data_IF_052350654929
#
_entry.id   IF_052350654929
#
_cell.length_a   1.000
_cell.length_b   1.000
_cell.length_c   1.000
_cell.angle_alpha   90.00
_cell.angle_beta   90.00
_cell.angle_gamma   90.00
#
_symmetry.space_group_name_H-M   'P 1'
#
loop_
_entity.id
_entity.type
_entity.pdbx_description
1 polymer ?
#
# COMPACT_ATOMS: atom_id res chain seq x y z
N UNK A 1 -7.83 -40.67 34.00
CA UNK A 1 -5.81 -40.67 33.99
C UNK A 1 -5.89 -39.42 33.66
N UNK A 2 -5.71 -38.41 33.58
CA UNK A 2 -5.09 -37.06 32.72
C UNK A 2 -3.56 -37.35 32.74
N UNK A 3 -3.14 -37.15 31.44
CA UNK A 3 -1.57 -37.02 31.30
C UNK A 3 -1.87 -35.43 30.55
N UNK A 4 -0.89 -34.80 32.07
CA UNK A 4 -0.70 -33.44 32.00
C UNK A 4 0.41 -33.11 31.13
N UNK A 5 0.25 -32.75 30.25
CA UNK A 5 1.67 -32.17 29.36
C UNK A 5 2.42 -31.45 29.90
N UNK A 6 3.38 -31.83 30.19
CA UNK A 6 4.70 -30.82 30.80
C UNK A 6 4.88 -30.24 29.97
N UNK A 7 4.98 -28.85 30.43
CA UNK A 7 5.54 -27.54 29.59
C UNK A 7 6.93 -27.96 29.57
N UNK A 8 8.02 -27.72 28.48
CA UNK A 8 9.33 -27.80 28.37
C UNK A 8 9.90 -26.70 29.13
N UNK A 9 10.41 -26.33 29.89
CA UNK A 9 11.13 -24.90 30.41
C UNK A 9 12.29 -24.93 29.89
N UNK A 10 12.24 -23.48 29.24
CA UNK A 10 13.02 -22.37 28.52
C UNK A 10 13.22 -21.99 27.45
N UNK A 11 12.36 -21.68 26.36
CA UNK A 11 12.49 -20.98 25.72
C UNK A 11 11.40 -19.65 26.18
N UNK A 12 12.26 -18.79 25.99
CA UNK A 12 11.80 -17.07 26.63
C UNK A 12 11.05 -17.03 25.59
N UNK A 13 9.87 -16.11 25.53
CA UNK A 13 8.85 -15.69 24.29
C UNK A 13 10.09 -14.63 23.58
N UNK A 14 10.23 -15.04 22.61
CA UNK A 14 11.01 -14.30 21.50
C UNK A 14 10.10 -12.93 21.49
N UNK A 15 10.37 -11.69 21.97
CA UNK A 15 9.52 -10.54 21.34
C UNK A 15 9.74 -10.61 20.04
N UNK A 16 8.65 -10.68 19.25
CA UNK A 16 8.25 -10.68 18.31
C UNK A 16 8.17 -8.85 17.74
N UNK A 17 8.62 -8.27 16.77
CA UNK A 17 8.23 -7.05 16.43
C UNK A 17 7.93 -6.91 15.03
N UNK A 18 6.63 -6.49 14.39
CA UNK A 18 6.06 -6.48 13.05
C UNK A 18 6.48 -5.02 12.63
N UNK A 19 7.29 -4.63 11.38
CA UNK A 19 7.67 -3.74 10.78
C UNK A 19 7.15 -3.99 9.39
N UNK A 20 6.41 -4.94 8.94
CA UNK A 20 6.14 -4.78 7.43
C UNK A 20 4.76 -4.41 7.15
N UNK A 21 4.24 -3.43 7.99
CA UNK A 21 2.59 -2.81 7.96
C UNK A 21 2.30 -2.21 6.59
N UNK A 22 3.19 -2.06 5.47
CA UNK A 22 2.89 -1.94 4.06
C UNK A 22 2.97 -2.97 3.11
N UNK A 23 2.82 -4.37 3.61
CA UNK A 23 2.52 -5.54 2.97
C UNK A 23 1.18 -5.99 3.09
N UNK A 24 1.16 -6.23 4.66
CA UNK A 24 -0.57 -5.97 4.92
C UNK A 24 -0.41 -5.49 6.48
N UNK A 25 -1.56 -5.22 7.18
CA UNK A 25 -1.49 -4.80 8.67
C UNK A 25 -2.49 -5.83 9.15
N UNK A 26 -2.33 -6.20 10.77
CA UNK A 26 -3.18 -6.97 11.45
C UNK A 26 -4.74 -6.31 11.25
N UNK A 27 -5.46 -7.37 11.00
CA UNK A 27 -6.78 -7.13 11.33
C UNK A 27 -7.36 -6.44 12.04
N UNK A 28 -7.62 -5.39 12.12
CA UNK A 28 -8.72 -4.41 13.51
C UNK A 28 -9.80 -5.22 13.96
N UNK A 29 -9.98 -5.23 15.49
CA UNK A 29 -10.98 -6.05 16.11
C UNK A 29 -12.35 -5.64 15.75
N UNK A 30 -12.27 -4.21 15.71
CA UNK A 30 -13.84 -3.63 14.55
C UNK A 30 -14.43 -4.27 13.65
N UNK A 31 -13.42 -4.85 12.59
CA UNK A 31 -13.17 -5.52 10.97
C UNK A 31 -13.72 -6.77 11.72
N UNK A 32 -12.85 -7.80 12.47
CA UNK A 32 -13.26 -9.11 12.89
C UNK A 32 -14.45 -8.93 13.76
N UNK A 33 -15.15 -8.17 14.08
CA UNK A 33 -16.15 -8.22 15.01
C UNK A 33 -17.31 -7.91 13.82
N UNK A 34 -17.61 -6.87 13.02
CA UNK A 34 -18.37 -7.29 11.68
C UNK A 34 -18.37 -8.19 10.52
N UNK A 35 -17.01 -8.46 10.59
CA UNK A 35 -17.10 -10.11 9.73
C UNK A 35 -18.06 -10.88 10.25
N UNK A 36 -17.82 -11.31 12.05
CA UNK A 36 -18.17 -12.49 12.38
C UNK A 36 -19.84 -12.31 12.37
N UNK A 37 -20.43 -11.00 12.79
CA UNK A 37 -21.35 -10.59 12.81
C UNK A 37 -22.46 -11.02 11.70
N UNK A 38 -21.52 -10.94 10.15
CA UNK A 38 -22.73 -10.93 9.12
C UNK A 38 -22.51 -12.61 8.76
N UNK A 39 -20.96 -13.22 8.89
CA UNK A 39 -21.19 -15.15 8.98
C UNK A 39 -22.01 -15.09 9.69
N UNK A 40 -22.73 -14.64 11.40
CA UNK A 40 -23.13 -15.85 11.99
C UNK A 40 -24.75 -15.09 11.34
N UNK A 41 -25.04 -14.93 9.44
CA UNK A 41 -26.57 -14.94 9.22
C UNK A 41 -25.94 -14.95 7.81
N UNK A 42 -27.40 -15.82 7.31
CA UNK A 42 -27.69 -15.98 5.72
C UNK A 42 -28.19 -15.12 5.24
N UNK A 43 -27.28 -14.43 3.60
CA UNK A 43 -28.44 -13.38 3.13
C UNK A 43 -27.44 -13.57 1.95
N UNK A 44 -28.38 -13.07 0.32
CA UNK A 44 -27.91 -12.50 -0.99
C UNK A 44 -27.99 -11.36 -1.04
N UNK A 45 -27.12 -10.31 -1.63
CA UNK A 45 -27.96 -9.08 -1.62
C UNK A 45 -28.82 -8.93 -2.83
N UNK A 46 -28.77 -9.74 -3.80
CA UNK A 46 -29.72 -9.78 -4.58
C UNK A 46 -30.91 -10.50 -4.86
N UNK A 47 -30.91 -11.06 -3.56
CA UNK A 47 -32.45 -11.61 -3.10
C UNK A 47 -33.60 -10.81 -2.57
N UNK A 48 -34.84 -11.04 -2.60
CA UNK A 48 -35.98 -9.25 -2.50
C UNK A 48 -36.45 -9.86 -0.93
N UNK A 49 -36.50 -11.41 -0.57
CA UNK A 49 -36.81 -11.33 0.67
C UNK A 49 -36.21 -10.61 1.69
N UNK A 50 -36.59 -10.73 3.58
CA UNK A 50 -36.32 -10.03 4.21
C UNK A 50 -34.69 -10.29 4.67
N UNK A 51 -33.92 -11.06 4.77
CA UNK A 51 -32.61 -11.75 4.39
C UNK A 51 -31.90 -11.49 3.19
N UNK A 52 -32.45 -10.94 2.42
CA UNK A 52 -31.45 -10.75 0.70
C UNK A 52 -31.88 -8.68 0.94
N UNK A 53 -32.71 -8.26 1.57
CA UNK A 53 -32.60 -6.97 1.72
C UNK A 53 -31.58 -6.78 2.81
N UNK A 54 -32.06 -7.24 4.22
CA UNK A 54 -30.81 -7.08 4.98
C UNK A 54 -29.23 -6.90 4.31
N UNK A 55 -28.91 -8.20 3.50
CA UNK A 55 -27.81 -8.34 3.38
C UNK A 55 -27.55 -6.92 2.43
N UNK A 56 -27.88 -6.35 1.58
CA UNK A 56 -28.34 -5.32 0.54
C UNK A 56 -28.03 -4.14 1.59
N UNK A 57 -28.83 -3.75 2.53
CA UNK A 57 -28.48 -3.11 3.41
C UNK A 57 -27.35 -2.59 4.18
N UNK A 58 -26.72 -3.88 4.29
CA UNK A 58 -25.34 -4.06 4.92
C UNK A 58 -23.88 -4.06 3.97
N UNK A 59 -24.30 -4.27 2.74
CA UNK A 59 -23.64 -3.18 1.72
C UNK A 59 -23.59 -2.08 1.11
N UNK A 60 -24.58 -1.72 1.31
CA UNK A 60 -25.18 -0.19 0.87
C UNK A 60 -24.67 0.77 1.97
N UNK A 61 -24.63 0.10 3.72
CA UNK A 61 -24.08 0.97 4.87
C UNK A 61 -22.55 0.85 4.49
N UNK A 62 -21.88 -0.29 4.26
CA UNK A 62 -20.17 -0.24 4.16
C UNK A 62 -20.16 0.49 2.93
N UNK A 63 -20.67 0.81 2.21
CA UNK A 63 -20.99 1.84 0.94
C UNK A 63 -20.35 3.04 1.12
N UNK A 64 -21.31 3.62 2.14
CA UNK A 64 -21.27 4.83 2.80
C UNK A 64 -19.44 4.72 3.46
N UNK A 65 -19.42 4.15 4.35
CA UNK A 65 -18.21 4.15 5.38
C UNK A 65 -16.77 4.24 4.66
N UNK A 66 -16.70 3.32 3.72
CA UNK A 66 -15.92 3.38 2.64
C UNK A 66 -15.73 4.64 1.81
N UNK A 67 -16.66 5.58 1.40
CA UNK A 67 -16.83 6.75 0.63
C UNK A 67 -16.31 7.48 1.53
N UNK A 68 -16.85 7.62 2.91
CA UNK A 68 -16.59 8.58 3.89
C UNK A 68 -14.96 8.96 4.06
N UNK A 69 -14.47 7.78 4.16
CA UNK A 69 -13.06 7.66 3.70
C UNK A 69 -12.43 9.05 3.19
N UNK A 70 -12.98 9.14 1.83
CA UNK A 70 -12.42 9.56 0.79
C UNK A 70 -13.18 11.11 0.85
N UNK A 71 -14.31 11.37 1.48
CA UNK A 71 -15.34 11.97 1.07
C UNK A 71 -15.74 12.50 -0.46
N UNK A 72 -16.44 10.81 -0.40
CA UNK A 72 -16.49 10.74 -1.79
C UNK A 72 -18.08 10.83 -1.86
N UNK A 73 -19.22 10.50 -2.60
CA UNK A 73 -20.51 9.65 -3.02
C UNK A 73 -20.38 8.51 -3.18
N UNK A 74 -21.18 7.96 -1.96
CA UNK A 74 -21.14 6.60 -2.04
C UNK A 74 -21.78 5.48 -3.45
N UNK A 75 -22.26 6.54 -4.27
CA UNK A 75 -22.61 5.42 -5.48
C UNK A 75 -21.48 5.62 -6.47
N UNK A 76 -20.53 5.87 -6.20
CA UNK A 76 -18.81 6.05 -6.86
C UNK A 76 -18.06 4.79 -6.08
N UNK A 77 -18.23 4.02 -5.10
CA UNK A 77 -17.67 3.00 -4.61
C UNK A 77 -17.94 1.79 -5.38
N UNK A 78 -17.40 1.20 -5.69
CA UNK A 78 -17.38 0.00 -6.57
C UNK A 78 -16.46 -1.63 -5.77
N UNK A 79 -17.14 -2.41 -4.98
CA UNK A 79 -16.45 -3.28 -4.46
C UNK A 79 -15.78 -4.64 -5.48
N UNK A 80 -14.71 -5.00 -5.00
CA UNK A 80 -13.72 -5.84 -5.87
C UNK A 80 -12.85 -6.40 -4.94
N UNK A 81 -12.25 -7.25 -5.64
CA UNK A 81 -11.00 -8.51 -4.57
C UNK A 81 -10.24 -8.00 -4.02
N UNK A 82 -9.91 -6.86 -4.42
CA UNK A 82 -8.33 -6.18 -4.16
C UNK A 82 -7.80 -4.62 -4.62
N UNK A 83 -6.62 -4.43 -4.39
CA UNK A 83 -6.09 -3.21 -5.09
C UNK A 83 -5.80 -3.58 -6.46
N UNK A 84 -5.46 -4.44 -6.79
CA UNK A 84 -5.27 -5.36 -8.20
C UNK A 84 -6.25 -5.56 -9.09
N UNK A 85 -7.60 -5.69 -8.76
CA UNK A 85 -8.66 -5.90 -9.29
C UNK A 85 -9.52 -4.76 -9.33
N UNK A 86 -9.20 -3.44 -8.37
CA UNK A 86 -9.49 -1.89 -8.44
C UNK A 86 -8.10 -1.17 -9.51
N UNK A 87 -7.12 -1.56 -9.34
CA UNK A 87 -6.12 -1.13 -10.78
C UNK A 87 -6.55 -1.60 -12.25
N UNK A 88 -6.81 -3.09 -12.53
CA UNK A 88 -6.98 -3.44 -13.30
C UNK A 88 -8.28 -2.98 -14.24
N UNK A 89 -9.51 -2.88 -13.52
CA UNK A 89 -10.87 -2.08 -13.52
C UNK A 89 -10.32 -0.89 -14.02
N UNK A 90 -9.93 0.19 -13.16
CA UNK A 90 -9.41 1.32 -13.87
C UNK A 90 -8.83 2.01 -15.02
N UNK A 91 -7.56 0.69 -15.47
CA UNK A 91 -6.90 0.57 -16.31
C UNK A 91 -7.43 0.26 -17.45
N UNK A 92 -7.92 -0.62 -17.58
CA UNK A 92 -8.92 -1.14 -18.52
C UNK A 92 -10.75 -1.31 -18.57
N UNK A 93 -10.93 -0.46 -17.86
CA UNK A 93 -12.28 -0.95 -17.94
C UNK A 93 -12.43 1.02 -17.87
N UNK A 94 -11.89 1.86 -18.16
CA UNK A 94 -11.75 3.35 -18.47
C UNK A 94 -11.95 3.29 -20.42
N UNK A 95 -12.20 2.40 -21.05
CA UNK A 95 -12.36 2.80 -22.46
C UNK A 95 -11.23 3.83 -23.03
N UNK A 96 -9.76 4.02 -22.30
CA UNK A 96 -8.79 4.69 -22.47
C UNK A 96 -8.22 3.72 -23.62
N UNK A 97 -7.45 4.26 -24.37
CA UNK A 97 -6.81 3.65 -26.11
C UNK A 97 -4.92 3.55 -25.09
N UNK A 98 -4.83 5.61 -24.74
CA UNK A 98 -3.42 5.41 -24.25
C UNK A 98 -3.56 5.38 -22.92
N UNK A 99 -2.51 5.08 -22.45
CA UNK A 99 -2.53 4.98 -20.58
C UNK A 99 -0.82 5.25 -21.00
N UNK A 100 -0.81 6.58 -19.68
CA UNK A 100 0.28 6.42 -19.17
C UNK A 100 0.67 5.97 -17.68
N UNK A 101 1.64 5.62 -16.81
CA UNK A 101 1.78 5.33 -15.62
C UNK A 101 2.68 5.83 -14.83
N UNK A 102 3.41 6.09 -13.93
CA UNK A 102 4.33 6.52 -13.16
C UNK A 102 5.42 5.41 -13.22
N UNK A 103 6.68 5.25 -13.14
CA UNK A 103 7.85 4.38 -13.25
C UNK A 103 7.98 3.80 -12.15
N UNK A 104 7.25 3.96 -11.08
CA UNK A 104 7.49 3.60 -9.65
C UNK A 104 5.92 3.08 -9.05
N UNK A 105 5.13 2.69 -10.15
CA UNK A 105 3.48 2.20 -9.61
C UNK A 105 4.23 0.25 -9.53
N UNK A 106 3.13 0.38 -8.86
CA UNK A 106 3.04 -1.15 -8.10
C UNK A 106 3.16 -2.18 -9.54
N UNK A 107 3.34 -3.41 -9.35
CA UNK A 107 3.14 -4.38 -10.46
C UNK A 107 1.55 -4.15 -10.94
N UNK A 108 0.64 -4.52 -10.26
CA UNK A 108 -0.89 -4.63 -11.10
C UNK A 108 -1.31 -3.12 -11.55
N UNK A 109 -0.61 -2.35 -11.73
CA UNK A 109 -0.40 -1.41 -12.75
C UNK A 109 0.13 -1.42 -14.08
N UNK A 110 1.45 -1.42 -13.29
CA UNK A 110 2.73 -2.32 -14.99
C UNK A 110 2.40 -3.25 -15.58
N UNK A 111 1.78 -4.22 -14.94
CA UNK A 111 1.13 -5.64 -15.95
C UNK A 111 -0.16 -4.98 -15.92
N UNK A 112 -1.08 -4.29 -16.07
CA UNK A 112 -2.15 -4.41 -16.33
C UNK A 112 -1.72 -4.04 -17.91
N UNK A 113 -1.46 -3.15 -18.11
CA UNK A 113 -0.82 -2.07 -19.67
C UNK A 113 0.46 -2.28 -19.67
N UNK A 114 1.12 -3.62 -19.85
CA UNK A 114 2.92 -3.53 -20.18
C UNK A 114 3.29 -2.20 -21.20
N UNK A 115 2.59 -1.96 -22.53
CA UNK A 115 2.81 -1.04 -23.28
C UNK A 115 2.46 0.49 -22.94
N UNK A 116 1.87 1.09 -21.55
CA UNK A 116 1.63 1.76 -21.15
C UNK A 116 3.10 2.96 -20.85
N UNK A 117 3.06 4.81 -21.78
CA UNK A 117 4.02 5.67 -21.54
C UNK A 117 4.37 5.39 -19.88
N UNK A 118 5.57 5.34 -19.96
CA UNK A 118 6.36 5.46 -18.56
C UNK A 118 6.66 7.41 -18.67
N UNK A 119 6.04 7.45 -17.33
CA UNK A 119 6.17 9.00 -16.86
C UNK A 119 7.65 8.60 -15.98
N UNK A 120 8.54 9.36 -16.07
CA UNK A 120 9.96 9.06 -15.08
C UNK A 120 9.43 9.72 -13.74
N UNK A 121 10.33 9.88 -12.76
CA UNK A 121 10.35 10.55 -11.28
C UNK A 121 12.11 10.58 -11.38
N UNK A 122 11.83 11.89 -10.32
CA UNK A 122 13.59 12.40 -10.18
C UNK A 122 14.25 11.17 -9.43
N UNK A 123 15.48 12.15 -8.34
CA UNK A 123 16.09 10.96 -7.82
C UNK A 123 15.49 10.63 -6.11
N UNK A 124 14.72 11.62 -6.24
CA UNK A 124 13.35 11.21 -4.66
C UNK A 124 12.68 10.79 -4.71
N UNK A 125 12.31 10.29 -6.14
CA UNK A 125 10.89 9.52 -6.58
C UNK A 125 9.68 10.47 -6.79
N UNK A 126 9.77 11.35 -7.06
CA UNK A 126 8.66 12.48 -7.61
C UNK A 126 8.72 12.33 -9.09
N UNK A 127 7.28 12.23 -9.64
CA UNK A 127 6.83 12.37 -10.46
C UNK A 127 7.23 13.97 -11.31
N UNK A 128 8.14 14.15 -12.12
CA UNK A 128 8.65 14.54 -13.24
C UNK A 128 7.24 15.25 -13.82
N UNK A 129 6.65 16.24 -13.44
CA UNK A 129 5.46 17.05 -14.09
C UNK A 129 5.86 17.73 -15.35
N UNK A 130 6.75 18.02 -15.69
CA UNK A 130 7.14 18.86 -16.99
C UNK A 130 7.26 17.78 -17.96
N UNK A 131 7.79 16.33 -17.77
CA UNK A 131 7.38 15.62 -18.38
C UNK A 131 6.10 14.42 -18.87
N UNK A 132 5.25 14.69 -17.74
CA UNK A 132 4.15 14.38 -17.82
C UNK A 132 3.34 15.44 -18.53
N UNK A 133 3.27 16.54 -18.59
CA UNK A 133 3.18 17.58 -19.82
C UNK A 133 3.06 17.31 -21.23
N UNK A 134 4.25 17.35 -21.13
CA UNK A 134 4.75 16.90 -22.56
C UNK A 134 4.55 15.70 -23.45
N UNK A 135 3.93 14.63 -22.45
CA UNK A 135 3.96 13.47 -23.35
C UNK A 135 2.56 13.12 -23.68
N UNK A 136 1.54 13.96 -22.79
CA UNK A 136 0.05 14.40 -22.96
C UNK A 136 0.03 15.06 -24.38
N UNK A 137 0.86 16.21 -24.21
CA UNK A 137 1.11 17.16 -25.39
C UNK A 137 1.15 16.61 -27.05
N UNK A 138 1.96 15.58 -26.55
CA UNK A 138 2.66 14.82 -27.67
C UNK A 138 1.60 14.16 -28.59
N UNK A 139 0.28 13.36 -28.62
CA UNK A 139 -0.62 12.84 -28.71
C UNK A 139 -1.94 13.51 -28.23
N UNK A 140 -2.94 13.17 -29.35
CA UNK A 140 -4.29 14.07 -28.65
C UNK A 140 -5.38 12.62 -28.63
N UNK A 141 -4.99 11.76 -28.37
CA UNK A 141 -5.74 10.14 -28.33
C UNK A 141 -5.86 11.22 -26.91
N UNK A 142 -7.49 10.11 -26.33
CA UNK A 142 -8.28 10.15 -25.34
C UNK A 142 -7.03 9.30 -24.58
N UNK A 143 -6.69 9.50 -23.19
CA UNK A 143 -5.44 9.38 -22.11
C UNK A 143 -5.70 8.85 -20.70
N UNK A 144 -5.70 8.34 -20.21
CA UNK A 144 -5.69 7.67 -19.02
C UNK A 144 -4.16 7.86 -18.33
N UNK A 145 -3.72 8.56 -17.23
CA UNK A 145 -2.90 8.76 -16.67
C UNK A 145 -3.05 8.13 -15.29
N UNK A 146 -2.06 7.30 -14.56
CA UNK A 146 -2.34 6.42 -13.52
C UNK A 146 -0.91 6.52 -12.63
N UNK A 147 -1.39 7.39 -11.75
CA UNK A 147 0.03 7.74 -10.63
C UNK A 147 -0.55 7.30 -8.94
N UNK A 148 0.51 6.76 -8.17
CA UNK A 148 -0.29 6.35 -6.94
C UNK A 148 -0.01 7.32 -6.06
N UNK A 149 -0.55 7.64 -5.26
CA UNK A 149 -0.66 8.61 -3.96
C UNK A 149 0.43 8.68 -3.80
N UNK A 150 0.94 7.16 -3.19
CA UNK A 150 2.21 6.80 -2.28
C UNK A 150 3.02 5.92 -2.19
N UNK A 151 4.10 5.79 -2.66
CA UNK A 151 4.52 4.44 -3.09
C UNK A 151 4.84 3.30 -1.82
N UNK A 152 4.68 2.44 -2.33
CA UNK A 152 4.34 1.31 -1.06
C UNK A 152 6.30 0.85 -0.67
N UNK A 153 7.26 1.60 -1.07
CA UNK A 153 8.61 0.96 -0.92
C UNK A 153 9.19 1.72 -0.01
N UNK A 154 9.31 3.13 -0.77
CA UNK A 154 10.03 4.59 -0.02
C UNK A 154 9.08 5.36 0.84
N UNK A 155 7.46 5.35 1.05
CA UNK A 155 6.48 6.02 1.06
C UNK A 155 6.29 7.48 0.71
N UNK A 156 7.30 8.08 -0.57
CA UNK A 156 7.33 8.88 -1.19
C UNK A 156 5.56 9.63 -1.96
N UNK A 157 5.30 10.84 -1.16
CA UNK A 157 3.57 11.04 -1.82
C UNK A 157 4.11 11.56 -2.83
N UNK A 158 3.22 11.25 -3.78
CA UNK A 158 3.51 12.54 -5.26
C UNK A 158 2.30 13.61 -5.26
N UNK A 159 2.84 14.33 -5.93
CA UNK A 159 2.14 15.73 -6.17
C UNK A 159 0.72 15.66 -6.79
N UNK A 160 -0.36 14.68 -6.73
CA UNK A 160 -1.52 13.96 -7.02
C UNK A 160 -1.84 15.29 -8.09
N UNK A 161 -2.96 16.19 -7.17
CA UNK A 161 -3.74 17.40 -7.12
C UNK A 161 -2.69 18.39 -8.84
N UNK A 162 -1.72 18.12 -8.89
CA UNK A 162 -0.64 18.76 -9.96
C UNK A 162 -0.55 18.05 -11.18
N UNK A 163 -0.90 16.38 -10.45
CA UNK A 163 -0.69 15.76 -11.78
C UNK A 163 -2.67 15.48 -12.60
N UNK A 164 -3.67 15.80 -11.43
CA UNK A 164 -4.74 15.46 -11.75
C UNK A 164 -5.15 17.40 -12.69
N UNK A 165 -4.19 18.10 -12.43
CA UNK A 165 -4.54 19.76 -13.31
C UNK A 165 -4.32 19.29 -14.60
N UNK A 166 -2.75 18.81 -14.80
CA UNK A 166 -2.39 18.51 -16.58
C UNK A 166 -2.90 17.99 -16.76
N UNK A 167 -3.62 16.49 -16.08
CA UNK A 167 -4.37 15.23 -16.77
C UNK A 167 -5.54 16.12 -17.60
N UNK A 168 -6.64 16.96 -16.99
CA UNK A 168 -7.44 17.66 -16.85
C UNK A 168 -7.33 18.99 -18.06
N UNK A 169 -6.51 19.61 -18.36
CA UNK A 169 -5.95 20.44 -18.85
C UNK A 169 -5.42 20.08 -20.53
N UNK A 170 -5.00 18.50 -20.49
CA UNK A 170 -4.91 17.54 -21.84
C UNK A 170 -6.46 16.78 -22.02
N UNK A 171 -7.49 17.27 -21.20
CA UNK A 171 -8.70 16.24 -21.50
C UNK A 171 -8.30 14.30 -20.91
N UNK A 172 -7.28 14.14 -20.51
CA UNK A 172 -6.64 13.01 -20.18
C UNK A 172 -7.58 12.82 -18.61
N UNK A 173 -8.36 11.49 -18.30
CA UNK A 173 -8.69 10.98 -17.46
C UNK A 173 -7.44 10.57 -16.52
N UNK A 174 -7.54 11.01 -14.87
CA UNK A 174 -6.87 10.76 -14.18
C UNK A 174 -7.03 9.52 -13.14
N UNK A 175 -6.57 8.30 -12.98
CA UNK A 175 -6.42 7.04 -11.84
C UNK A 175 -5.42 7.43 -10.81
N UNK A 176 -5.89 7.24 -9.69
CA UNK A 176 -4.90 7.87 -8.28
C UNK A 176 -4.86 6.29 -7.21
N UNK A 177 -3.64 5.26 -7.17
CA UNK A 177 -3.93 4.47 -6.87
C UNK A 177 -3.58 4.28 -5.03
N UNK A 178 -4.43 4.85 -4.69
CA UNK A 178 -4.27 5.43 -2.56
C UNK A 178 -4.37 4.44 -1.77
N UNK A 179 -4.09 2.98 -2.18
CA UNK A 179 -4.04 1.95 -1.42
C UNK A 179 -2.93 1.93 -0.50
N UNK A 180 -2.00 2.71 -0.42
CA UNK A 180 -0.91 2.92 0.85
C UNK A 180 -0.88 4.20 1.48
N UNK A 181 -2.07 4.70 0.94
CA UNK A 181 -2.26 6.07 1.13
C UNK A 181 -3.42 6.23 2.59
N UNK A 182 -4.71 5.71 2.11
CA UNK A 182 -5.67 5.18 2.46
C UNK A 182 -5.56 4.49 4.24
N UNK A 183 -6.01 5.64 5.26
CA UNK A 183 -5.81 5.21 6.57
C UNK A 183 -4.29 5.97 7.44
N UNK A 184 -3.77 6.32 6.61
CA UNK A 184 -2.53 6.91 6.85
C UNK A 184 -1.94 8.18 6.95
N UNK A 185 -2.95 8.87 6.13
CA UNK A 185 -2.82 10.38 5.74
C UNK A 185 -4.08 10.34 5.28
N UNK A 186 -4.50 11.86 5.49
CA UNK A 186 -6.56 12.17 5.23
C UNK A 186 -5.90 12.18 3.90
N UNK A 187 -7.74 12.05 3.17
CA UNK A 187 -7.39 11.16 2.15
C UNK A 187 -8.99 12.52 1.51
N UNK A 188 -9.07 13.40 0.65
CA UNK A 188 -9.89 14.17 -0.12
C UNK A 188 -10.03 13.89 -1.53
N UNK A 189 -10.65 13.20 -2.19
CA UNK A 189 -11.23 13.36 -3.70
C UNK A 189 -10.99 14.63 -4.43
N UNK A 190 -11.83 15.28 -3.59
CA UNK A 190 -11.99 16.40 -4.37
C UNK A 190 -10.54 17.56 -4.47
N UNK A 191 -9.45 17.15 -3.61
CA UNK A 191 -8.30 17.66 -3.21
C UNK A 191 -7.25 16.73 -4.26
N UNK A 192 -7.44 14.91 -4.04
CA UNK A 192 -6.17 14.49 -4.78
C UNK A 192 -7.12 14.62 -6.27
N UNK A 193 -8.22 15.07 -6.78
CA UNK A 193 -8.21 15.65 -8.08
C UNK A 193 -8.80 13.92 -9.12
N UNK A 194 -8.83 13.05 -8.95
CA UNK A 194 -8.82 12.07 -9.68
C UNK A 194 -9.96 11.69 -9.83
N UNK A 195 -10.38 11.02 -11.07
CA UNK A 195 -11.63 10.55 -11.54
C UNK A 195 -11.88 8.81 -11.20
N UNK A 196 -10.52 8.69 -11.00
CA UNK A 196 -10.53 6.82 -10.35
C UNK A 196 -9.77 6.64 -8.83
N UNK A 197 -9.61 6.03 -8.34
CA UNK A 197 -9.41 5.94 -7.27
C UNK A 197 -9.46 4.43 -6.67
N UNK A 198 -8.31 3.86 -6.32
CA UNK A 198 -7.97 2.34 -5.62
C UNK A 198 -7.66 2.51 -3.93
N UNK A 199 -8.46 1.55 -3.92
CA UNK A 199 -8.39 1.02 -2.51
C UNK A 199 -7.93 -0.17 -1.75
N UNK A 200 -7.55 -1.06 -0.77
CA UNK A 200 -7.46 -2.48 -0.37
C UNK A 200 -7.80 -2.16 0.99
N UNK A 201 -8.74 -3.19 1.21
CA UNK A 201 -9.00 -3.51 3.00
C UNK A 201 -7.51 -3.84 3.86
N UNK A 202 -6.86 -4.76 3.54
CA UNK A 202 -5.65 -5.40 3.98
C UNK A 202 -4.80 -4.01 4.48
N UNK A 203 -4.69 -3.03 4.01
CA UNK A 203 -3.62 -1.94 3.81
C UNK A 203 -4.24 -1.37 5.52
N UNK A 204 -5.37 -0.83 5.54
CA UNK A 204 -5.87 -0.22 6.42
C UNK A 204 -6.72 -0.74 7.94
N UNK A 205 -6.74 -2.15 7.54
CA UNK A 205 -6.72 -3.17 8.98
C UNK A 205 -7.94 -4.03 8.58
N UNK A 206 -8.23 -3.76 7.46
CA UNK A 206 -9.28 -4.47 6.95
C UNK A 206 -9.13 -5.96 6.62
N UNK A 207 -10.14 -7.45 5.70
CA UNK A 207 -9.55 -7.80 5.68
C UNK A 207 -8.78 -8.30 4.27
N UNK A 208 -7.85 -9.45 4.46
CA UNK A 208 -7.36 -9.47 2.54
C UNK A 208 -9.10 -10.15 1.79
N UNK A 209 -8.69 -9.73 -0.06
CA UNK A 209 -10.07 -10.25 -0.33
C UNK A 209 -10.71 -9.60 -0.79
N UNK A 210 -10.46 -8.05 -0.73
CA UNK A 210 -11.71 -7.25 -0.41
C UNK A 210 -10.74 -5.78 -1.23
N UNK A 211 -11.54 -4.75 -1.94
CA UNK A 211 -10.79 -3.87 -2.12
C UNK A 211 -12.03 -2.91 -2.62
N UNK A 212 -11.57 -1.61 -3.07
CA UNK A 212 -12.77 -0.49 -3.82
C UNK A 212 -11.97 0.28 -4.87
N UNK A 213 -12.75 0.10 -5.96
CA UNK A 213 -12.59 1.59 -7.03
C UNK A 213 -13.50 2.63 -6.79
N UNK A 214 -12.87 4.09 -6.44
CA UNK A 214 -14.26 5.03 -6.35
C UNK A 214 -14.01 5.60 -7.89
N UNK A 215 -14.81 5.63 -7.65
CA UNK A 215 -15.34 6.42 -9.47
C UNK A 215 -15.60 7.79 -9.03
N UNK A 216 -15.43 8.97 -10.04
CA UNK A 216 -15.99 10.33 -10.11
C UNK A 216 -17.11 10.60 -10.93
N UNK A 217 -18.22 10.96 -10.52
CA UNK A 217 -18.91 11.44 -11.59
C UNK A 217 -20.00 10.06 -12.10
N UNK A 218 -20.37 10.21 -13.33
CA UNK A 218 -20.48 9.66 -14.10
C UNK A 218 -19.89 8.93 -15.08
N UNK A 219 -18.72 8.47 -14.80
CA UNK A 219 -17.86 7.59 -15.67
C UNK A 219 -18.30 6.52 -15.96
N UNK A 220 -18.27 6.23 -16.98
CA UNK A 220 -18.98 4.69 -17.87
C UNK A 220 -17.89 3.73 -17.55
N UNK A 221 -17.68 2.50 -17.03
CA UNK A 221 -16.18 1.22 -17.11
C UNK A 221 -16.94 0.28 -17.41
N UNK A 222 -16.47 -0.17 -18.44
CA UNK A 222 -16.63 -1.41 -19.16
C UNK A 222 -15.92 -2.30 -17.84
N UNK A 223 -16.98 -3.45 -17.29
CA UNK A 223 -16.90 -4.18 -16.52
C UNK A 223 -15.65 -4.97 -17.27
N UNK A 224 -14.63 -6.13 -16.10
CA UNK A 224 -13.84 -7.05 -16.61
C UNK A 224 -14.57 -8.31 -15.80
N UNK A 225 -15.41 -8.22 -15.04
CA UNK A 225 -15.76 -9.51 -14.72
C UNK A 225 -17.31 -8.81 -15.27
N UNK A 226 -17.69 -9.65 -15.93
CA UNK A 226 -19.15 -9.89 -16.51
C UNK A 226 -20.41 -11.26 -16.46
N UNK A 227 -21.97 -10.38 -15.79
CA UNK A 227 -22.43 -11.34 -15.19
C UNK A 227 -23.76 -10.89 -14.74
N UNK A 228 -23.86 -11.03 -13.61
CA UNK A 228 -25.48 -10.36 -12.72
C UNK A 228 -25.10 -8.80 -12.50
N UNK A 229 -25.94 -7.88 -12.46
CA UNK A 229 -26.27 -6.69 -12.18
C UNK A 229 -25.76 -6.51 -10.87
N UNK A 230 -24.63 -7.14 -10.62
CA UNK A 230 -24.37 -6.37 -8.96
C UNK A 230 -23.25 -5.30 -9.04
N UNK A 231 -22.65 -4.71 -8.08
CA UNK A 231 -22.26 -2.71 -8.10
C UNK A 231 -22.17 -2.33 -9.57
N UNK A 232 -24.11 -2.53 -9.96
CA UNK A 232 -24.42 -1.41 -11.00
C UNK A 232 -23.72 -2.14 -11.96
N UNK A 233 -23.65 -3.16 -12.35
CA UNK A 233 -23.23 -4.01 -13.76
C UNK A 233 -21.89 -3.44 -14.13
N UNK A 234 -21.25 -2.78 -13.24
CA UNK A 234 -20.18 -2.78 -13.13
C UNK A 234 -18.70 -3.73 -12.60
N UNK A 235 -19.62 -4.21 -11.84
CA UNK A 235 -18.40 -5.87 -11.03
C UNK A 235 -19.33 -6.98 -10.95
N UNK A 236 -19.70 -8.04 -11.75
CA UNK A 236 -20.76 -8.87 -11.69
C UNK A 236 -19.80 -10.25 -10.58
N UNK A 237 -20.65 -10.85 -9.82
CA UNK A 237 -20.91 -11.98 -8.96
C UNK A 237 -21.13 -11.19 -7.59
N UNK A 238 -21.52 -12.22 -6.74
CA UNK A 238 -22.02 -12.59 -5.46
C UNK A 238 -20.85 -11.19 -4.79
N UNK A 239 -21.34 -10.29 -4.06
CA UNK A 239 -20.99 -9.84 -2.95
C UNK A 239 -20.19 -10.58 -1.85
N UNK A 240 -18.86 -10.11 -2.05
CA UNK A 240 -18.27 -10.89 -0.47
C UNK A 240 -18.59 -10.03 1.07
N UNK A 241 -20.12 -10.41 1.02
CA UNK A 241 -20.58 -9.60 2.74
C UNK A 241 -19.86 -8.99 3.53
N UNK A 242 -19.48 -10.20 4.03
CA UNK A 242 -18.16 -10.61 5.15
C UNK A 242 -16.82 -9.51 4.92
N UNK A 243 -15.92 -9.90 3.89
CA UNK A 243 -15.36 -8.80 3.77
C UNK A 243 -15.48 -7.32 3.07
N UNK A 244 -16.39 -7.29 2.78
CA UNK A 244 -17.20 -5.90 2.87
C UNK A 244 -17.52 -5.09 3.92
N UNK A 245 -18.45 -5.60 5.00
CA UNK A 245 -18.32 -5.26 6.32
C UNK A 245 -16.98 -5.36 7.19
N UNK A 246 -16.27 -5.57 6.59
CA UNK A 246 -14.69 -5.85 7.83
C UNK A 246 -14.07 -4.44 7.25
N UNK A 247 -13.85 -4.76 6.03
CA UNK A 247 -13.45 -3.12 5.04
C UNK A 247 -13.99 -1.97 5.62
N UNK A 248 -15.61 -1.49 5.65
CA UNK A 248 -16.34 -0.71 6.24
C UNK A 248 -15.49 -0.45 7.76
N UNK A 249 -15.73 -1.09 8.40
CA UNK A 249 -15.23 -0.90 9.85
C UNK A 249 -14.04 -0.63 9.94
N UNK A 250 -13.18 -1.34 9.44
CA UNK A 250 -11.74 -0.57 9.10
C UNK A 250 -11.71 0.55 8.96
N UNK A 251 -12.01 1.07 7.90
CA UNK A 251 -12.41 2.73 7.09
C UNK A 251 -12.91 3.59 8.09
N UNK A 252 -14.09 3.04 9.09
CA UNK A 252 -14.63 4.23 10.12
C UNK A 252 -13.35 4.15 10.95
N UNK A 253 -12.92 2.99 11.53
CA UNK A 253 -11.75 2.93 12.83
C UNK A 253 -10.48 4.13 12.56
N UNK A 254 -9.96 3.72 10.49
CA UNK A 254 -9.12 4.45 10.66
C UNK A 254 -8.88 5.61 10.17
N UNK A 255 -10.34 6.27 9.96
CA UNK A 255 -10.28 7.80 9.92
C UNK A 255 -10.60 8.36 11.62
N UNK A 256 -10.85 7.50 12.02
CA UNK A 256 -11.28 8.49 13.58
C UNK A 256 -10.04 8.29 14.23
N UNK A 257 -8.94 7.24 13.90
CA UNK A 257 -7.65 7.06 14.68
C UNK A 257 -6.42 7.61 13.62
N UNK A 258 -6.71 8.58 12.52
CA UNK A 258 -5.44 9.24 11.60
C UNK A 258 -4.87 10.01 12.39
N UNK A 259 -4.60 10.65 13.36
CA UNK A 259 -3.88 11.76 14.14
C UNK A 259 -2.97 10.50 15.11
N UNK A 260 -3.31 9.41 15.49
CA UNK A 260 -2.38 8.38 16.01
C UNK A 260 -1.03 8.02 14.99
N UNK A 261 -1.16 8.58 13.51
CA UNK A 261 0.16 8.67 12.76
C UNK A 261 1.21 9.41 13.30
N UNK A 262 0.89 10.79 13.52
CA UNK A 262 1.52 11.88 13.96
C UNK A 262 2.47 11.10 15.42
N UNK A 263 2.48 10.10 15.45
CA UNK A 263 3.19 9.38 16.88
C UNK A 263 4.25 8.24 15.56
N UNK A 264 3.38 8.02 14.88
CA UNK A 264 3.89 6.81 13.79
C UNK A 264 5.40 7.89 13.22
N UNK A 265 4.96 8.90 13.12
CA UNK A 265 5.94 9.88 12.47
C UNK A 265 7.05 9.76 12.92
N UNK A 266 6.52 10.24 14.61
CA UNK A 266 8.21 10.65 15.17
C UNK A 266 8.50 9.52 15.65
N UNK A 267 7.98 7.69 15.22
CA UNK A 267 8.72 6.66 15.95
C UNK A 267 9.48 6.59 14.33
N UNK A 268 9.06 6.48 13.29
CA UNK A 268 10.21 6.82 11.87
C UNK A 268 11.04 7.76 11.90
N UNK A 269 11.02 8.81 12.42
CA UNK A 269 11.87 9.74 12.51
C UNK A 269 12.51 9.29 13.78
N UNK A 270 12.73 8.64 15.06
CA UNK A 270 13.34 8.09 15.83
C UNK A 270 14.43 7.20 15.07
N UNK A 271 13.59 6.40 14.25
CA UNK A 271 14.29 5.00 14.18
C UNK A 271 15.69 5.62 12.86
N UNK A 272 15.17 6.58 11.53
CA UNK A 272 15.97 7.22 10.80
C UNK A 272 16.97 7.93 11.91
N UNK A 273 17.21 8.54 12.44
CA UNK A 273 17.84 9.42 13.45
C UNK A 273 18.86 8.21 14.28
N UNK A 274 18.48 7.22 14.84
CA UNK A 274 19.10 6.23 15.53
C UNK A 274 20.23 5.39 14.30
N UNK A 275 19.53 5.24 12.93
CA UNK A 275 20.60 4.73 11.74
C UNK A 275 21.41 6.07 11.36
N UNK A 276 21.55 6.92 11.81
CA UNK A 276 22.30 8.06 11.10
C UNK A 276 23.49 8.15 12.10
N UNK A 277 23.10 7.57 13.87
CA UNK A 277 23.59 7.92 14.53
C UNK A 277 24.98 6.45 14.55
N UNK A 278 24.50 5.57 14.13
CA UNK A 278 24.73 4.23 13.84
C UNK A 278 25.95 3.86 12.88
N UNK A 279 25.47 4.40 11.60
CA UNK A 279 26.20 3.79 10.54
C UNK A 279 25.52 5.56 10.10
N UNK A 280 26.98 6.24 9.55
CA UNK A 280 26.64 7.38 8.94
C UNK A 280 26.40 7.26 7.40
N UNK A 281 26.94 6.08 7.16
CA UNK A 281 26.67 5.86 5.38
C UNK A 281 25.46 5.06 5.23
N UNK A 282 24.86 4.41 5.75
CA UNK A 282 23.13 3.83 5.53
C UNK A 282 22.42 5.12 4.82
N UNK A 283 22.00 4.82 4.02
CA UNK A 283 21.10 5.86 3.07
C UNK A 283 19.88 5.72 3.62
N UNK A 284 18.92 6.79 3.66
CA UNK A 284 17.24 6.81 3.79
C UNK A 284 16.93 7.27 1.67
N UNK A 285 16.36 6.43 1.47
CA UNK A 285 15.82 6.49 0.00
C UNK A 285 14.67 7.40 -0.09
N UNK A 286 14.52 8.29 -0.24
CA UNK A 286 13.37 9.19 -0.80
C UNK A 286 13.51 9.91 0.14
N UNK A 287 14.49 10.59 0.84
CA UNK A 287 14.27 11.44 2.01
C UNK A 287 14.00 12.88 2.22
N UNK A 288 14.42 13.38 1.08
CA UNK A 288 13.92 14.80 0.77
C UNK A 288 12.65 14.85 0.02
N UNK A 289 11.52 14.18 -0.20
CA UNK A 289 10.61 14.02 -0.59
C UNK A 289 9.44 14.26 0.47
N UNK A 290 8.50 14.77 -0.08
CA UNK A 290 7.57 14.28 1.29
C UNK A 290 7.04 12.64 0.94
N UNK A 291 6.58 12.29 2.03
CA UNK A 291 6.69 10.35 2.45
C UNK A 291 5.58 10.19 3.72
N UNK A 292 5.01 9.21 3.39
CA UNK A 292 4.20 8.73 4.71
C UNK A 292 4.43 8.51 5.87
N UNK A 293 4.22 8.74 6.55
CA UNK A 293 4.41 8.79 8.18
C UNK A 293 4.74 7.65 8.25
N UNK A 294 4.74 6.53 7.90
CA UNK A 294 4.88 5.53 8.95
C UNK A 294 5.90 4.32 7.85
N UNK A 295 6.49 4.92 6.66
CA UNK A 295 7.48 4.14 5.46
C UNK A 295 9.05 4.90 6.51
N UNK A 296 10.03 3.74 6.08
CA UNK A 296 11.36 4.12 5.63
C UNK A 296 12.29 2.99 4.45
N UNK A 297 12.71 3.13 3.80
CA UNK A 297 13.35 2.74 3.09
C UNK A 297 14.88 2.96 2.97
N UNK A 298 15.69 1.84 3.66
CA UNK A 298 16.80 2.08 4.05
C UNK A 298 17.99 1.07 3.45
N UNK A 299 19.16 1.37 3.15
CA UNK A 299 20.33 0.90 2.32
C UNK A 299 21.24 0.56 3.40
N UNK A 300 22.09 -0.55 3.77
CA UNK A 300 23.10 -0.59 3.95
C UNK A 300 24.24 -0.95 3.02
N UNK A 301 24.99 -0.25 2.81
CA UNK A 301 25.99 0.04 1.56
C UNK A 301 26.48 -1.70 1.88
N UNK A 302 27.36 -2.68 1.14
CA UNK A 302 27.48 -3.68 1.10
C UNK A 302 27.16 -5.45 2.09
N UNK A 303 26.08 -4.91 2.68
CA UNK A 303 24.79 -6.14 2.77
C UNK A 303 23.51 -5.82 2.30
N UNK A 304 23.66 -7.34 1.61
CA UNK A 304 22.37 -7.56 0.93
C UNK A 304 20.91 -7.56 1.45
N UNK A 305 20.03 -7.30 0.98
CA UNK A 305 19.14 -6.72 1.42
C UNK A 305 18.16 -8.21 2.02
N UNK A 306 18.68 -9.37 1.30
CA UNK A 306 18.19 -10.85 2.01
C UNK A 306 18.76 -11.06 2.58
N UNK A 307 20.00 -10.52 3.38
CA UNK A 307 20.88 -11.20 5.01
C UNK A 307 20.28 -10.25 5.88
N UNK A 308 20.29 -9.05 5.06
CA UNK A 308 19.61 -8.19 6.61
C UNK A 308 18.07 -8.77 7.00
N UNK A 309 17.06 -9.01 6.16
CA UNK A 309 15.77 -9.50 6.01
C UNK A 309 16.36 -10.60 7.04
N UNK A 310 17.35 -11.61 6.69
CA UNK A 310 16.89 -12.86 7.26
C UNK A 310 17.47 -12.80 8.75
N UNK A 311 18.65 -11.87 9.23
CA UNK A 311 19.48 -11.32 10.02
C UNK A 311 18.19 -11.20 11.06
N UNK A 312 17.87 -9.71 10.76
CA UNK A 312 16.28 -9.33 11.71
C UNK A 312 15.53 -10.55 11.97
N UNK A 313 14.84 -11.26 11.14
CA UNK A 313 13.73 -12.45 11.02
C UNK A 313 14.53 -12.85 12.83
N UNK A 314 15.51 -13.24 12.13
CA UNK A 314 16.56 -14.82 13.27
C UNK A 314 16.43 -14.00 14.79
N UNK A 315 16.24 -12.59 14.52
CA UNK A 315 16.19 -11.77 16.14
C UNK A 315 14.41 -11.75 15.99
N UNK A 316 13.67 -11.70 15.88
CA UNK A 316 12.34 -11.34 16.08
C UNK A 316 11.33 -10.00 15.57
N UNK A 317 12.39 -9.59 14.40
CA UNK A 317 11.78 -8.01 13.80
C UNK A 317 11.99 -8.59 12.36
N UNK A 318 10.62 -8.74 11.84
CA UNK A 318 10.04 -9.01 10.67
C UNK A 318 9.88 -7.59 9.99
N UNK A 319 11.01 -7.51 8.76
CA UNK A 319 10.92 -5.75 7.72
C UNK A 319 11.05 -6.72 6.46
N UNK A 320 10.79 -5.79 5.58
CA UNK A 320 10.82 -6.34 3.77
C UNK A 320 11.95 -5.72 3.24
N UNK A 321 12.17 -6.93 2.27
CA UNK A 321 13.34 -6.33 1.32
C UNK A 321 12.56 -5.35 0.18
N UNK A 322 12.49 -3.87 -0.56
CA UNK A 322 12.20 -2.94 -1.31
C UNK A 322 11.39 -4.31 -2.07
N UNK A 323 11.77 -5.17 -2.91
CA UNK A 323 10.67 -5.41 -4.20
C UNK A 323 10.40 -6.94 -4.00
N UNK A 324 9.80 -6.95 -2.40
CA UNK A 324 8.83 -8.56 -1.93
C UNK A 324 7.76 -8.57 -2.11
N UNK A 325 6.97 -7.34 -3.74
CA UNK A 325 5.86 -7.81 -4.03
C UNK A 325 6.15 -8.88 -5.39
N UNK A 326 7.13 -9.28 -5.90
CA UNK A 326 7.21 -10.02 -6.51
C UNK A 326 7.34 -11.87 -6.15
N UNK A 327 5.96 -12.12 -5.74
CA UNK A 327 5.77 -13.89 -5.79
C UNK A 327 6.71 -14.59 -5.34
N UNK A 328 7.41 -14.11 -4.08
CA UNK A 328 8.46 -14.82 -3.53
C UNK A 328 10.13 -14.54 -4.29
N UNK A 329 10.17 -14.35 -5.21
CA UNK A 329 11.47 -14.13 -6.02
C UNK A 329 12.02 -12.53 -5.75
N UNK A 330 13.12 -12.51 -4.78
CA UNK A 330 13.64 -11.13 -4.62
C UNK A 330 14.32 -10.28 -5.80
N UNK A 331 14.04 -9.59 -6.93
CA UNK A 331 14.89 -8.79 -7.15
C UNK A 331 15.37 -7.04 -7.39
N UNK A 332 15.89 -6.88 -8.50
CA UNK A 332 15.86 -5.43 -8.03
C UNK A 332 15.20 -4.81 -7.84
N UNK A 333 14.73 -3.68 -6.96
CA UNK A 333 13.50 -2.84 -7.10
C UNK A 333 13.15 -1.93 -8.22
N UNK A 334 12.41 -2.10 -8.87
CA UNK A 334 11.69 -1.55 -10.20
C UNK A 334 11.85 0.73 -9.59
N UNK A 335 11.40 0.75 -8.44
CA UNK A 335 11.32 2.03 -8.10
C UNK A 335 12.60 2.63 -7.78
N UNK A 336 13.14 2.24 -7.46
CA UNK A 336 14.69 2.52 -6.69
C UNK A 336 15.55 2.60 -8.14
N UNK A 337 15.53 1.61 -8.99
CA UNK A 337 16.09 1.61 -10.37
C UNK A 337 15.61 3.07 -11.38
N UNK A 338 14.67 3.04 -10.95
CA UNK A 338 13.45 4.05 -11.74
C UNK A 338 13.84 5.46 -11.05
N UNK A 339 14.20 5.69 -10.08
CA UNK A 339 14.90 6.64 -9.24
C UNK A 339 16.26 7.03 -9.50
N UNK A 340 17.18 6.10 -10.62
CA UNK A 340 18.58 6.14 -10.74
C UNK A 340 19.41 5.67 -9.34
N UNK A 341 18.99 5.23 -8.24
CA UNK A 341 19.63 4.60 -7.53
C UNK A 341 20.92 3.47 -7.76
N UNK A 342 22.06 3.95 -7.22
CA UNK A 342 22.91 2.82 -7.74
C UNK A 342 22.77 1.30 -7.19
N UNK A 343 23.09 0.41 -8.00
CA UNK A 343 23.04 -0.97 -8.21
C UNK A 343 23.42 -1.77 -6.70
N UNK A 344 24.34 -1.10 -6.08
CA UNK A 344 24.80 -1.73 -4.70
C UNK A 344 24.14 -0.86 -3.89
N UNK A 345 23.17 0.24 -3.88
CA UNK A 345 22.53 0.32 -2.59
C UNK A 345 20.55 -0.17 -2.89
N UNK A 346 20.53 -0.25 -4.56
CA UNK A 346 19.84 -1.29 -4.93
C UNK A 346 18.97 -2.80 -4.03
N UNK A 347 20.54 -2.88 -3.79
CA UNK A 347 20.81 -4.49 -3.90
C UNK A 347 20.82 -4.53 -2.21
N UNK A 348 21.01 -3.57 -1.60
CA UNK A 348 20.76 -3.41 0.00
C UNK A 348 20.10 -2.41 0.71
N UNK A 349 18.88 -2.17 0.08
CA UNK A 349 17.57 -1.48 0.37
C UNK A 349 16.87 -3.07 1.28
N UNK A 350 16.44 -2.49 2.25
CA UNK A 350 14.91 -2.68 2.89
C UNK A 350 14.22 -1.81 3.35
N UNK A 351 12.61 -2.03 3.47
CA UNK A 351 11.70 -1.43 3.69
C UNK A 351 11.36 -1.64 5.49
N UNK A 352 11.51 -0.81 6.08
CA UNK A 352 10.73 -0.90 7.70
C UNK A 352 9.97 0.25 7.23
N UNK A 353 8.43 -0.39 7.91
CA UNK A 353 7.34 0.54 8.08
C UNK A 353 6.26 0.01 9.07
N UNK A 354 6.01 0.68 9.74
CA UNK A 354 5.40 0.68 11.42
C UNK A 354 4.01 0.96 10.92
N UNK A 355 3.03 0.83 11.90
CA UNK A 355 1.67 0.69 11.64
C UNK A 355 0.94 1.13 13.65
N UNK A 356 -0.25 1.90 13.44
CA UNK A 356 -0.61 2.56 14.48
C UNK A 356 -0.38 1.45 15.84
N UNK A 357 -0.14 0.47 16.05
CA UNK A 357 -0.07 0.16 17.22
C UNK A 357 1.90 -0.16 17.90
N UNK A 358 2.46 0.40 16.86
CA UNK A 358 3.96 0.08 16.80
C UNK A 358 4.24 1.23 17.84
N UNK A 359 5.29 0.63 18.53
CA UNK A 359 6.22 1.42 19.59
C UNK A 359 7.59 1.74 19.50
N UNK A 360 7.85 2.65 20.50
CA UNK A 360 9.26 3.30 20.84
C UNK A 360 10.17 1.76 21.44
N UNK A 361 9.22 1.10 21.83
CA UNK A 361 10.19 -0.58 21.81
C UNK A 361 10.41 -1.50 20.77
N UNK A 362 9.37 -1.09 19.74
CA UNK A 362 9.55 -2.05 17.95
C UNK A 362 10.82 -0.97 17.44
N UNK A 363 11.13 0.09 17.77
CA UNK A 363 12.17 0.97 17.00
C UNK A 363 13.81 0.43 17.72
N UNK A 364 13.53 0.66 18.97
CA UNK A 364 14.78 0.60 19.87
C UNK A 364 15.16 -1.34 19.43
N UNK A 365 14.15 -2.38 19.63
CA UNK A 365 14.60 -3.76 18.96
C UNK A 365 14.91 -3.52 17.40
N UNK A 366 14.17 -3.01 16.50
CA UNK A 366 15.11 -3.41 15.23
C UNK A 366 16.41 -2.75 15.45
N UNK A 367 16.53 -1.37 15.95
CA UNK A 367 17.98 -0.64 15.83
C UNK A 367 18.94 -1.62 16.19
N UNK A 368 18.74 -2.49 17.71
CA UNK A 368 19.73 -2.97 18.28
C UNK A 368 20.18 -4.48 17.43
N UNK A 369 18.56 -5.25 16.80
CA UNK A 369 19.35 -6.39 16.22
C UNK A 369 20.15 -5.73 14.38
N UNK A 370 19.63 -4.48 13.97
CA UNK A 370 20.27 -3.89 12.88
C UNK A 370 21.81 -3.30 13.07
N UNK A 371 21.65 -2.89 14.60
CA UNK A 371 23.66 -2.35 15.02
C UNK A 371 24.81 -3.92 14.89
N UNK A 372 23.89 -4.94 15.46
CA UNK A 372 24.14 -6.30 15.58
C UNK A 372 24.60 -6.75 14.57
N UNK A 373 24.25 -6.85 13.31
CA UNK A 373 24.34 -7.09 11.76
C UNK A 373 25.46 -5.90 11.76
N UNK A 374 25.02 -4.61 11.11
CA UNK A 374 26.36 -3.65 10.97
C UNK A 374 27.49 -3.74 11.73
N UNK A 375 27.84 -4.42 12.70
CA UNK A 375 29.30 -4.44 13.15
C UNK A 375 29.79 -5.85 13.02
N UNK A 376 29.32 -6.90 12.80
CA UNK A 376 29.31 -8.17 12.31
C UNK A 376 30.02 -8.12 10.86
N UNK A 377 29.41 -7.11 9.95
CA UNK A 377 29.46 -6.83 8.65
C UNK A 377 31.13 -5.94 8.60
N UNK A 378 31.09 -5.15 9.56
CA UNK A 378 32.52 -4.51 9.33
C UNK A 378 33.64 -5.23 10.14
N UNK A 379 33.07 -6.22 10.93
CA UNK A 379 34.42 -6.77 11.71
C UNK A 379 34.92 -8.01 10.87
N UNK A 380 34.10 -8.46 9.81
CA UNK A 380 34.56 -9.04 8.61
C UNK A 380 35.06 -8.36 7.82
N UNK A 381 34.64 -7.12 7.41
CA UNK A 381 35.41 -6.69 6.07
C UNK A 381 36.93 -6.23 6.40
N UNK A 382 37.36 -6.05 7.37
CA UNK A 382 38.79 -5.73 8.51
C UNK A 382 39.81 -6.92 8.49
N UNK A 383 39.40 -7.98 8.52
CA UNK A 383 40.03 -9.23 8.27
C UNK A 383 40.15 -9.70 6.78
N UNK A 384 39.16 -9.23 6.16
CA UNK A 384 39.65 -10.24 4.76
C UNK A 384 40.92 -8.50 3.58
N UNK A 385 41.33 -7.57 4.28
CA UNK A 385 42.40 -6.44 4.07
C UNK A 385 43.46 -6.84 4.93
N UNK A 386 43.75 -7.72 5.42
CA UNK A 386 45.00 -8.32 6.20
C UNK A 386 45.82 -9.71 5.97
N UNK A 387 45.68 -9.99 4.29
CA UNK A 387 46.34 -11.13 4.30
C UNK A 387 46.93 -10.22 3.00
#
# INVERSE_FOLDING_TARGET
MSEATRARPGVMARTETYLDWNATTPLRPEAAAAMSAVLARCGNPSSVHRWGRWARQAVEQARSSVAALLDAPPEGVVFVSGGTEANHLALLGSGRDRVLVSAVEHDSVLRAVPEAERIPVDRDGVVVLDTLDRLLASDRLPALVSVMLANNETGVVQPVAAIAAIARAHGALFHCDAVQAAGKIALDTGAIGADLVTLSAHKLGGPPGVGALVVRGELELMPLLRGGGQERGRRAGTENLAGIAGFAAAAVAAAEEIAVYDRVHSLRNALEAGLAAIAPEAVVLGAAAPRLPNTAAIAMPGVAAETQVIALDLDGVMVSAGSACSSGKVGPSHVLEAMGVGPDLVGSAIRVSLGWNSSEADVAHFLRGWTTLYQRCRGSSFGARAV
#
